data_IF_632161054306
#
_entry.id   IF_632161054306
#
_cell.length_a   1.000
_cell.length_b   1.000
_cell.length_c   1.000
_cell.angle_alpha   90.00
_cell.angle_beta   90.00
_cell.angle_gamma   90.00
#
_symmetry.space_group_name_H-M   'P 1'
#
loop_
_entity.id
_entity.type
_entity.pdbx_description
1 polymer ?
#
# COMPACT_ATOMS: atom_id res chain seq x y z
N UNK A 1 5.01 -10.81 11.52
CA UNK A 1 3.81 -10.78 10.75
C UNK A 1 4.17 -9.72 9.37
N UNK A 2 4.58 -10.97 8.73
CA UNK A 2 5.53 -10.26 7.10
C UNK A 2 4.34 -10.57 6.55
N UNK A 3 2.90 -11.25 6.67
CA UNK A 3 1.95 -12.22 5.65
C UNK A 3 1.22 -10.61 4.93
N UNK A 4 0.69 -9.75 5.75
CA UNK A 4 0.21 -8.60 5.54
C UNK A 4 0.85 -7.70 4.29
N UNK A 5 2.09 -7.12 4.50
CA UNK A 5 2.71 -6.48 3.48
C UNK A 5 3.13 -7.07 2.40
N UNK A 6 3.45 -8.35 2.34
CA UNK A 6 3.52 -9.33 1.17
C UNK A 6 2.65 -9.52 0.69
N UNK A 7 1.38 -9.68 1.40
CA UNK A 7 0.25 -9.83 0.43
C UNK A 7 -0.05 -8.58 -0.34
N UNK A 8 -0.24 -7.41 -0.13
CA UNK A 8 -0.48 -6.20 -0.60
C UNK A 8 0.48 -5.94 -1.80
N UNK A 9 1.73 -6.17 -1.29
CA UNK A 9 2.82 -6.42 -2.88
C UNK A 9 2.77 -7.07 -4.12
N UNK A 10 1.90 -8.54 -3.64
CA UNK A 10 1.54 -9.20 -4.24
C UNK A 10 0.31 -8.91 -5.33
N UNK A 11 -0.93 -8.39 -4.84
CA UNK A 11 -1.89 -7.62 -5.23
C UNK A 11 -1.68 -6.21 -5.98
N UNK A 12 -0.47 -5.66 -5.72
CA UNK A 12 -0.13 -4.70 -6.55
C UNK A 12 0.51 -4.86 -8.06
N UNK A 13 1.32 -6.12 -7.57
CA UNK A 13 1.81 -6.41 -8.52
C UNK A 13 0.77 -6.47 -9.71
N UNK A 14 0.26 -7.83 -9.15
CA UNK A 14 -0.95 -8.16 -9.96
C UNK A 14 -1.42 -7.33 -10.52
N UNK A 15 -2.06 -6.40 -10.34
CA UNK A 15 -2.82 -5.03 -10.54
C UNK A 15 -2.16 -4.34 -11.46
N UNK A 16 -1.02 -4.41 -11.47
CA UNK A 16 0.59 -3.45 -11.77
C UNK A 16 0.24 -4.28 -13.70
N UNK A 17 0.41 -5.42 -13.81
CA UNK A 17 0.51 -6.63 -15.08
C UNK A 17 -1.16 -6.12 -15.45
N UNK A 18 -1.95 -6.49 -15.08
CA UNK A 18 -3.39 -6.36 -15.52
C UNK A 18 -3.91 -5.10 -16.30
N UNK A 19 -3.39 -3.45 -15.36
CA UNK A 19 -3.53 -2.78 -16.34
C UNK A 19 -2.78 -2.83 -17.39
N UNK A 20 -2.07 -3.48 -17.67
CA UNK A 20 -0.81 -2.56 -18.99
C UNK A 20 -0.49 -1.53 -18.79
N UNK A 21 -0.14 -0.82 -17.75
CA UNK A 21 0.25 0.40 -17.05
C UNK A 21 1.31 1.02 -18.27
N UNK A 22 1.82 1.64 -18.49
CA UNK A 22 3.10 1.91 -19.51
C UNK A 22 4.39 2.17 -18.61
N UNK A 23 4.17 2.06 -17.38
CA UNK A 23 5.36 1.99 -16.42
C UNK A 23 4.67 0.89 -15.28
N UNK A 24 5.08 -0.53 -15.18
CA UNK A 24 5.41 -1.12 -14.30
C UNK A 24 5.60 -1.21 -13.04
N UNK A 25 6.56 -1.12 -13.25
CA UNK A 25 8.07 -0.54 -12.38
C UNK A 25 7.49 -0.14 -11.44
N UNK A 26 7.04 1.58 -11.81
CA UNK A 26 6.77 2.82 -10.97
C UNK A 26 5.31 2.25 -10.33
N UNK A 27 4.30 1.35 -10.68
CA UNK A 27 3.05 0.91 -9.96
C UNK A 27 3.76 0.24 -8.88
N UNK A 28 4.45 -0.74 -8.85
CA UNK A 28 5.30 -1.88 -7.91
C UNK A 28 5.71 -0.84 -7.12
N UNK A 29 6.51 0.10 -7.40
CA UNK A 29 7.41 1.04 -6.66
C UNK A 29 6.46 1.80 -5.27
N UNK A 30 5.16 2.16 -6.59
CA UNK A 30 3.89 2.99 -5.29
C UNK A 30 3.19 2.00 -4.66
N UNK A 31 2.97 0.86 -4.86
CA UNK A 31 1.96 -0.33 -4.07
C UNK A 31 3.45 -0.59 -3.14
N UNK A 32 4.68 -1.56 -3.59
CA UNK A 32 5.33 -1.27 -2.45
C UNK A 32 5.75 -0.59 -1.34
N UNK A 33 5.56 0.67 -1.70
CA UNK A 33 5.97 1.75 -0.94
C UNK A 33 4.48 1.94 0.64
N UNK A 34 2.98 1.68 -0.28
CA UNK A 34 2.16 2.08 0.24
C UNK A 34 1.89 0.48 1.57
N UNK A 35 2.93 -0.68 1.26
CA UNK A 35 2.97 -1.82 1.54
C UNK A 35 4.03 -1.76 3.33
N UNK A 36 4.62 -0.80 2.97
CA UNK A 36 6.02 -0.90 3.49
C UNK A 36 5.55 0.24 4.55
N UNK A 37 4.33 1.37 4.15
CA UNK A 37 4.00 2.17 5.46
C UNK A 37 2.78 1.74 6.04
N UNK A 38 2.03 0.51 6.13
CA UNK A 38 1.41 -0.46 6.97
C UNK A 38 2.48 -1.13 8.05
N UNK A 39 3.41 -1.25 7.76
CA UNK A 39 4.47 -2.09 8.61
C UNK A 39 4.92 -0.89 9.13
N UNK A 40 5.45 0.32 8.55
CA UNK A 40 5.74 1.33 9.45
C UNK A 40 4.57 1.74 10.42
N UNK A 41 3.65 2.16 10.24
CA UNK A 41 2.65 2.17 11.25
C UNK A 41 2.22 1.31 11.96
N UNK A 42 2.25 -0.18 12.17
CA UNK A 42 2.08 -1.28 13.01
C UNK A 42 3.28 -0.97 13.97
N UNK A 43 4.82 -0.75 13.49
CA UNK A 43 5.56 -0.31 14.59
C UNK A 43 5.58 0.39 15.39
N UNK A 44 5.33 2.11 14.85
CA UNK A 44 4.82 2.87 15.67
C UNK A 44 4.36 2.91 16.59
N UNK A 45 2.76 2.10 16.08
CA UNK A 45 1.82 2.47 16.76
C UNK A 45 1.42 0.87 17.67
N UNK A 46 2.54 0.16 17.74
CA UNK A 46 2.79 -0.78 18.67
C UNK A 46 3.80 -0.21 20.26
N UNK A 47 3.87 0.76 20.22
CA UNK A 47 4.95 1.65 20.85
C UNK A 47 3.89 2.11 21.84
N UNK A 48 2.29 2.55 21.29
CA UNK A 48 1.60 3.63 22.01
C UNK A 48 0.58 2.48 22.84
N UNK A 49 0.65 0.55 22.56
CA UNK A 49 -0.09 -0.14 23.42
C UNK A 49 -0.27 -1.26 22.56
N UNK A 50 -0.41 -2.36 23.48
CA UNK A 50 -0.30 -3.53 22.99
C UNK A 50 -2.17 -4.25 22.16
N UNK A 51 -2.74 -3.03 21.75
CA UNK A 51 -4.39 -2.99 21.57
C UNK A 51 -4.52 -3.87 20.21
N UNK A 52 -5.11 -4.54 20.15
CA UNK A 52 -5.31 -5.17 18.70
C UNK A 52 -5.58 -3.97 17.70
N UNK A 53 -6.39 -3.06 17.67
CA UNK A 53 -6.63 -1.84 17.32
C UNK A 53 -5.61 -1.11 16.67
N UNK A 54 -4.61 -0.80 17.83
CA UNK A 54 -3.06 0.29 17.19
C UNK A 54 -2.26 -1.04 15.93
N UNK A 55 -2.42 -2.13 16.09
CA UNK A 55 -1.24 -3.24 15.31
C UNK A 55 -2.23 -3.20 14.06
N UNK A 56 -3.60 -3.45 14.00
CA UNK A 56 -4.18 -3.39 12.89
C UNK A 56 -5.26 -2.26 12.00
N UNK A 57 -6.42 -1.65 13.16
CA UNK A 57 -7.18 -1.10 12.98
C UNK A 57 -6.89 0.18 12.15
N UNK A 58 -6.11 0.80 13.00
CA UNK A 58 -5.11 2.38 12.46
C UNK A 58 -4.26 2.16 11.07
N UNK A 59 -3.29 0.99 11.37
CA UNK A 59 -2.71 0.47 10.43
C UNK A 59 -2.99 0.44 9.16
N UNK A 60 -4.15 -0.19 9.19
CA UNK A 60 -5.40 -0.70 7.57
C UNK A 60 -6.04 0.36 7.20
N UNK A 61 -6.75 1.81 8.23
CA UNK A 61 -7.47 2.66 7.38
C UNK A 61 -6.23 3.53 7.16
N UNK A 62 -5.42 3.83 7.57
CA UNK A 62 -4.15 4.50 6.95
C UNK A 62 -3.58 4.14 5.54
N UNK A 63 -3.24 2.51 5.38
CA UNK A 63 -2.81 2.01 4.39
C UNK A 63 -4.00 2.04 3.15
N UNK A 64 -5.59 2.03 3.72
CA UNK A 64 -6.82 1.89 2.85
C UNK A 64 -6.59 3.29 2.01
N UNK A 65 -6.41 4.63 2.74
CA UNK A 65 -6.30 6.07 2.67
C UNK A 65 -5.19 5.84 1.48
N UNK A 66 -4.07 6.01 1.84
CA UNK A 66 -3.03 5.94 1.04
C UNK A 66 -2.48 5.27 -0.29
N UNK A 67 -3.51 4.03 -0.43
CA UNK A 67 -3.54 3.09 -1.99
C UNK A 67 -5.08 3.85 -2.07
N UNK A 68 -5.84 4.50 -1.88
CA UNK A 68 -6.61 4.90 -2.77
C UNK A 68 -6.06 6.41 -2.85
N UNK A 69 -5.14 7.66 -2.46
CA UNK A 69 -4.52 7.94 -3.51
C UNK A 69 -3.37 7.53 -4.47
N UNK A 70 -2.80 6.88 -4.03
CA UNK A 70 -1.83 6.13 -5.26
C UNK A 70 -2.44 5.56 -6.29
N UNK A 71 -3.98 5.19 -6.58
CA UNK A 71 -4.53 4.73 -7.38
C UNK A 71 -5.11 5.66 -8.09
N UNK A 72 -5.30 6.84 -7.45
CA UNK A 72 -5.82 8.24 -8.08
C UNK A 72 -4.33 8.67 -8.52
N UNK A 73 -3.22 9.09 -8.13
CA UNK A 73 -1.80 9.20 -8.67
C UNK A 73 -1.34 8.55 -10.09
N UNK A 74 -1.71 7.47 -9.68
CA UNK A 74 -1.78 6.01 -11.12
C UNK A 74 -2.47 6.59 -12.52
N UNK A 75 -3.97 6.48 -11.95
CA UNK A 75 -4.73 7.10 -12.99
C UNK A 75 -4.41 8.54 -13.61
N UNK A 76 -4.11 9.37 -12.79
CA UNK A 76 -3.84 10.83 -13.43
C UNK A 76 -2.42 10.51 -14.71
N UNK A 77 -1.33 9.96 -14.06
CA UNK A 77 0.14 9.66 -15.04
C UNK A 77 -0.51 9.11 -16.12
N UNK A 78 -1.44 7.67 -16.16
CA UNK A 78 -1.91 7.34 -17.15
C UNK A 78 -2.80 8.19 -18.05
N UNK A 79 -3.29 8.99 -17.82
CA UNK A 79 -4.36 10.21 -18.47
C UNK A 79 -3.47 11.07 -19.28
N UNK A 80 -2.64 11.92 -18.46
CA UNK A 80 -1.63 12.65 -19.08
C UNK A 80 -0.57 12.37 -20.64
N UNK A 81 -1.06 10.85 -20.96
CA UNK A 81 -0.76 10.37 -22.29
C UNK A 81 -1.72 10.13 -23.20
#
# INVERSE_FOLDING_TARGET
>A
MIFFSTGLLIVGTILAIIKKSLYPFIVVLIYGSVALLFDLFQFMLGFLGDNWVFHLVIPFIITAIALYIANRLIEKMDWQY
#
